data_IF_636072983074
#
_entry.id   IF_636072983074
#
_cell.length_a   1.000
_cell.length_b   1.000
_cell.length_c   1.000
_cell.angle_alpha   90.00
_cell.angle_beta   90.00
_cell.angle_gamma   90.00
#
_symmetry.space_group_name_H-M   'P 1'
#
loop_
_entity.id
_entity.type
_entity.pdbx_description
1 polymer ?
#
# COMPACT_ATOMS: atom_id res chain seq x y z
N UNK A 1 -14.26 -1.52 -27.80
CA UNK A 1 -12.95 -1.13 -27.24
C UNK A 1 -13.09 -2.37 -26.14
N UNK A 2 -12.03 -3.24 -25.67
CA UNK A 2 -11.87 -3.75 -24.90
C UNK A 2 -11.88 -3.28 -23.73
N UNK A 3 -12.59 -4.75 -22.66
CA UNK A 3 -13.50 -4.11 -21.43
C UNK A 3 -12.32 -4.50 -20.53
N UNK A 4 -11.59 -3.58 -19.64
CA UNK A 4 -10.85 -3.95 -18.95
C UNK A 4 -11.41 -4.26 -17.46
N UNK A 5 -10.42 -5.43 -16.68
CA UNK A 5 -10.80 -5.48 -15.12
C UNK A 5 -9.62 -4.77 -14.39
N UNK A 6 -10.06 -3.83 -13.35
CA UNK A 6 -8.58 -3.56 -12.59
C UNK A 6 -9.02 -4.34 -11.06
N UNK A 7 -7.61 -4.71 -10.92
CA UNK A 7 -7.72 -5.75 -9.29
C UNK A 7 -6.68 -5.25 -8.98
N UNK A 8 -6.50 -4.83 -7.53
CA UNK A 8 -6.10 -4.46 -6.44
C UNK A 8 -6.10 -5.60 -5.36
N UNK A 9 -5.21 -6.10 -4.62
CA UNK A 9 -5.01 -6.46 -3.43
C UNK A 9 -5.34 -5.24 -2.26
N UNK A 10 -5.95 -5.68 -0.98
CA UNK A 10 -6.32 -5.04 -0.16
C UNK A 10 -5.43 -4.01 0.39
N UNK A 11 -4.08 -4.18 0.27
CA UNK A 11 -3.45 -3.30 1.16
C UNK A 11 -3.22 -2.43 0.00
N UNK A 12 -3.97 -1.84 -0.42
CA UNK A 12 -4.24 -0.79 -1.54
C UNK A 12 -4.68 0.62 -0.86
N UNK A 13 -5.37 0.13 -0.03
CA UNK A 13 -6.36 0.88 1.30
C UNK A 13 -7.49 1.92 0.28
N UNK A 14 -7.52 1.30 -0.72
CA UNK A 14 -8.96 1.86 -1.38
C UNK A 14 -9.87 2.44 -0.92
N UNK A 15 -11.29 3.55 -0.32
CA UNK A 15 -12.17 3.81 0.39
C UNK A 15 -13.18 2.87 -0.58
N UNK A 16 -13.61 2.16 0.08
CA UNK A 16 -14.80 1.42 -0.55
C UNK A 16 -15.90 2.14 -1.73
N UNK A 17 -16.30 3.25 -1.25
CA UNK A 17 -16.80 4.32 -2.09
C UNK A 17 -15.69 4.19 -3.48
N UNK A 18 -14.57 4.90 -3.17
CA UNK A 18 -13.91 4.79 -4.64
C UNK A 18 -13.63 3.34 -5.39
N UNK A 19 -14.30 2.55 -5.03
CA UNK A 19 -13.83 0.86 -5.29
C UNK A 19 -14.61 0.64 -6.11
N UNK A 20 -16.32 1.21 -5.35
CA UNK A 20 -17.84 0.81 -5.96
C UNK A 20 -17.32 1.80 -7.50
N UNK A 21 -17.37 3.03 -7.12
CA UNK A 21 -17.39 3.90 -8.06
C UNK A 21 -16.60 4.00 -9.50
N UNK A 22 -15.40 3.54 -9.08
CA UNK A 22 -15.10 2.98 -10.04
C UNK A 22 -14.74 1.58 -10.90
N UNK A 23 -15.61 0.32 -9.86
CA UNK A 23 -15.70 -0.54 -10.55
C UNK A 23 -14.32 -1.68 -9.84
N UNK A 24 -13.30 -1.57 -9.21
CA UNK A 24 -12.56 -1.43 -8.54
C UNK A 24 -12.31 -3.18 -8.16
N UNK A 25 -11.94 -4.12 -8.27
CA UNK A 25 -11.97 -5.87 -7.51
C UNK A 25 -11.09 -5.22 -6.77
N UNK A 26 -11.25 -6.17 -5.57
CA UNK A 26 -10.59 -5.90 -4.33
C UNK A 26 -9.98 -7.57 -4.06
N UNK A 27 -8.61 -8.63 -3.97
CA UNK A 27 -8.17 -9.61 -3.65
C UNK A 27 -8.43 -9.22 -2.10
N UNK A 28 -8.39 -9.45 -1.44
CA UNK A 28 -8.30 -9.72 0.23
C UNK A 28 -7.17 -10.35 0.78
N UNK A 29 -6.14 -9.88 1.51
CA UNK A 29 -5.57 -10.37 1.75
C UNK A 29 -5.73 -10.79 3.90
N UNK A 30 -5.30 -11.43 4.62
CA UNK A 30 -5.62 -11.62 5.96
C UNK A 30 -4.77 -11.59 6.90
N UNK A 31 -5.43 -10.85 7.91
CA UNK A 31 -4.52 -10.81 9.44
C UNK A 31 -5.10 -12.19 9.90
N UNK A 32 -4.07 -12.99 10.95
CA UNK A 32 -4.06 -14.12 11.24
C UNK A 32 -3.63 -13.59 12.80
N UNK A 33 -4.66 -14.51 14.01
CA UNK A 33 -4.47 -14.23 15.26
C UNK A 33 -4.20 -15.94 15.78
N UNK A 34 -3.26 -16.37 15.79
CA UNK A 34 -3.00 -18.01 16.32
C UNK A 34 -3.44 -18.50 15.00
N UNK A 35 -4.56 -19.30 15.17
CA UNK A 35 -5.15 -20.33 13.96
C UNK A 35 -6.76 -19.30 13.32
N UNK A 36 -6.79 -17.97 14.09
CA UNK A 36 -8.19 -17.12 13.31
C UNK A 36 -7.47 -16.44 12.40
N UNK A 37 -8.38 -16.78 11.02
CA UNK A 37 -7.85 -15.52 9.85
C UNK A 37 -8.87 -14.67 9.86
N UNK A 38 -8.57 -13.49 9.22
CA UNK A 38 -9.75 -12.48 9.12
C UNK A 38 -9.36 -11.43 7.79
N UNK A 39 -9.99 -11.67 6.77
CA UNK A 39 -9.99 -10.49 5.82
C UNK A 39 -9.75 -9.46 6.01
N UNK A 40 -8.89 -8.44 5.61
CA UNK A 40 -9.08 -7.04 6.21
C UNK A 40 -9.98 -6.21 5.58
N UNK A 41 -10.42 -5.06 6.68
CA UNK A 41 -11.57 -4.53 5.98
C UNK A 41 -13.08 -5.29 5.39
N UNK A 42 -13.24 -6.92 5.77
CA UNK A 42 -14.60 -7.47 5.63
C UNK A 42 -14.56 -7.97 6.74
N UNK A 43 -14.02 -8.59 7.31
CA UNK A 43 -14.32 -9.49 8.88
C UNK A 43 -13.43 -8.75 9.98
N UNK A 44 -13.27 -7.67 9.98
CA UNK A 44 -12.06 -6.92 10.70
C UNK A 44 -12.21 -5.73 10.48
N UNK A 45 -12.58 -4.73 11.49
CA UNK A 45 -12.31 -3.21 11.22
C UNK A 45 -10.55 -2.81 11.94
N UNK A 46 -10.33 -1.64 11.30
CA UNK A 46 -8.89 -1.25 11.41
C UNK A 46 -8.78 -0.46 13.37
N UNK A 47 -10.21 -0.12 14.12
CA UNK A 47 -10.03 -0.28 15.45
C UNK A 47 -10.08 -1.46 16.28
N UNK A 48 -11.07 -2.48 15.40
CA UNK A 48 -11.27 -3.46 16.23
C UNK A 48 -9.24 -4.47 16.05
N UNK A 49 -8.95 -4.16 14.85
CA UNK A 49 -7.60 -4.75 14.84
C UNK A 49 -7.08 -4.19 15.78
N UNK A 50 -6.63 -3.16 16.02
CA UNK A 50 -5.87 -2.31 16.95
C UNK A 50 -5.90 -2.71 18.95
N UNK A 51 -7.46 -2.81 18.42
CA UNK A 51 -7.68 -3.10 20.18
C UNK A 51 -7.43 -4.71 20.22
N UNK A 52 -7.78 -6.12 19.34
CA UNK A 52 -7.50 -7.31 19.48
C UNK A 52 -5.57 -7.38 19.79
N UNK A 53 -4.70 -6.50 18.79
CA UNK A 53 -3.59 -6.78 18.55
C UNK A 53 -2.92 -6.16 19.89
N UNK A 54 -3.02 -5.59 20.56
CA UNK A 54 -2.77 -4.71 22.31
C UNK A 54 -3.18 -5.46 23.20
N UNK A 55 -3.81 -6.52 23.38
CA UNK A 55 -4.32 -7.52 24.11
C UNK A 55 -3.86 -8.82 23.93
N UNK A 56 -3.32 -9.21 22.35
CA UNK A 56 -3.05 -10.15 22.00
C UNK A 56 -1.63 -10.87 22.56
N UNK A 57 -1.56 -11.69 23.07
CA UNK A 57 0.22 -12.74 23.63
C UNK A 57 0.86 -13.14 22.34
N UNK A 58 1.12 -12.37 21.63
CA UNK A 58 2.60 -12.69 20.70
C UNK A 58 1.92 -11.46 19.42
N UNK A 59 2.40 -11.69 18.00
CA UNK A 59 2.19 -10.71 17.26
C UNK A 59 1.17 -11.72 16.35
N UNK A 60 0.60 -10.65 15.75
CA UNK A 60 -0.34 -11.51 14.48
C UNK A 60 0.85 -12.16 13.19
N UNK A 61 0.58 -12.59 12.44
CA UNK A 61 0.75 -12.40 11.12
C UNK A 61 -0.31 -12.57 9.88
N UNK A 62 0.20 -12.37 9.12
CA UNK A 62 -0.42 -12.28 8.00
C UNK A 62 -0.32 -13.44 6.68
N UNK A 63 -1.49 -13.83 5.95
CA UNK A 63 -1.62 -14.77 5.00
C UNK A 63 -2.16 -13.67 3.38
N UNK A 64 -1.29 -14.51 2.51
CA UNK A 64 -1.27 -13.69 1.16
C UNK A 64 -3.20 -14.63 0.47
N UNK A 65 -3.59 -13.84 -0.19
CA UNK A 65 -4.69 -14.36 -0.93
C UNK A 65 -4.42 -15.58 -1.08
N UNK A 66 -5.63 -16.77 -1.09
CA UNK A 66 -5.51 -17.80 -1.65
C UNK A 66 -5.45 -18.12 -2.67
N UNK A 67 -4.75 -18.71 -3.22
CA UNK A 67 -5.14 -19.14 -4.97
C UNK A 67 -6.54 -19.22 -5.31
N UNK A 68 -6.93 -20.20 -4.19
CA UNK A 68 -8.19 -20.53 -5.24
C UNK A 68 -9.38 -19.53 -5.29
N UNK A 69 -9.38 -18.34 -4.23
CA UNK A 69 -10.05 -17.58 -4.27
C UNK A 69 -9.32 -16.00 -5.40
N UNK A 70 -8.44 -16.23 -5.86
CA UNK A 70 -7.57 -15.40 -6.63
C UNK A 70 -8.39 -16.03 -8.18
N UNK A 71 -7.73 -17.36 -8.27
CA UNK A 71 -8.69 -18.03 -9.74
C UNK A 71 -9.78 -17.72 -9.55
N UNK A 72 -10.78 -17.90 -8.81
CA UNK A 72 -12.47 -17.63 -8.87
C UNK A 72 -12.40 -16.38 -9.37
N UNK A 73 -11.61 -15.49 -8.47
CA UNK A 73 -11.87 -13.82 -8.70
C UNK A 73 -11.46 -13.97 -10.41
N UNK A 74 -10.39 -14.11 -11.50
CA UNK A 74 -10.42 -14.06 -12.36
C UNK A 74 -11.46 -14.77 -13.50
N UNK A 75 -11.58 -15.92 -12.90
CA UNK A 75 -12.64 -16.65 -13.49
C UNK A 75 -13.99 -15.63 -13.65
N UNK A 76 -14.61 -15.39 -13.05
CA UNK A 76 -15.67 -14.56 -12.22
C UNK A 76 -15.83 -13.14 -13.48
N UNK A 77 -14.28 -12.42 -13.12
CA UNK A 77 -14.31 -11.45 -14.21
C UNK A 77 -14.48 -11.62 -15.74
N UNK A 78 -13.73 -12.83 -15.98
CA UNK A 78 -14.10 -13.15 -17.66
C UNK A 78 -15.84 -13.23 -17.82
N UNK A 79 -16.03 -14.04 -16.94
CA UNK A 79 -18.10 -14.15 -16.92
C UNK A 79 -18.64 -13.08 -17.12
N UNK A 80 -17.79 -12.04 -16.27
CA UNK A 80 -18.70 -10.73 -17.16
C UNK A 80 -18.78 -9.88 -17.75
N UNK A 81 -17.53 -10.94 -18.98
CA UNK A 81 -17.46 -10.38 -20.19
C UNK A 81 -16.26 -9.22 -20.05
N UNK A 82 -14.95 -8.96 -19.00
CA UNK A 82 -14.19 -8.35 -19.06
C UNK A 82 -12.88 -9.41 -20.09
N UNK A 83 -11.99 -8.75 -20.90
CA UNK A 83 -11.36 -9.06 -22.22
C UNK A 83 -10.07 -9.31 -21.57
N UNK A 84 -9.26 -8.46 -20.67
CA UNK A 84 -8.47 -8.26 -19.85
C UNK A 84 -8.50 -7.92 -18.60
N UNK A 85 -7.90 -8.29 -17.57
CA UNK A 85 -7.30 -8.20 -16.51
C UNK A 85 -5.63 -7.71 -15.79
N UNK A 86 -5.78 -6.55 -15.47
CA UNK A 86 -4.95 -5.67 -14.74
C UNK A 86 -4.80 -6.26 -13.09
N UNK A 87 -3.74 -6.81 -12.40
CA UNK A 87 -4.07 -7.09 -10.99
C UNK A 87 -2.74 -6.57 -10.60
N UNK A 88 -2.83 -5.43 -9.96
CA UNK A 88 -1.99 -4.23 -9.49
C UNK A 88 -1.70 -4.61 -7.93
N UNK A 89 -0.64 -5.30 -7.25
CA UNK A 89 -0.20 -5.78 -6.04
C UNK A 89 0.74 -4.96 -5.40
N UNK A 90 0.99 -5.36 -4.00
CA UNK A 90 2.24 -4.85 -2.91
C UNK A 90 3.45 -5.31 -3.79
N UNK A 91 4.30 -4.79 -3.55
CA UNK A 91 5.64 -4.63 -3.26
C UNK A 91 5.60 -6.12 -3.56
N UNK A 92 6.05 -7.11 -4.73
CA UNK A 92 6.70 -8.14 -4.76
C UNK A 92 7.82 -8.38 -3.32
N UNK A 93 8.67 -7.68 -3.31
CA UNK A 93 9.80 -7.44 -1.84
C UNK A 93 8.94 -7.78 -0.64
N UNK A 94 8.37 -6.93 -0.77
CA UNK A 94 6.83 -7.03 0.91
C UNK A 94 6.08 -8.09 1.24
N UNK A 95 5.57 -8.95 -0.06
CA UNK A 95 4.89 -9.96 0.26
C UNK A 95 4.62 -11.01 -1.14
N UNK A 96 4.18 -11.47 -0.79
CA UNK A 96 4.17 -13.35 -1.64
C UNK A 96 3.14 -12.78 -2.83
N UNK A 97 2.34 -12.13 -2.51
CA UNK A 97 1.00 -11.90 -2.72
C UNK A 97 0.82 -11.71 -4.50
N UNK A 98 2.15 -11.19 -5.22
CA UNK A 98 2.31 -10.86 -6.15
C UNK A 98 2.80 -12.01 -7.63
N UNK A 99 3.80 -12.94 -6.46
CA UNK A 99 3.90 -14.32 -7.15
C UNK A 99 2.72 -15.69 -7.36
N UNK A 100 1.66 -15.34 -6.32
CA UNK A 100 0.87 -15.90 -5.92
C UNK A 100 -0.31 -15.73 -7.29
N UNK A 101 -0.44 -14.42 -7.12
CA UNK A 101 -1.22 -13.57 -8.30
C UNK A 101 -0.49 -14.45 -10.07
N UNK A 102 0.61 -14.34 -10.19
CA UNK A 102 1.58 -14.73 -11.36
C UNK A 102 1.07 -16.10 -11.59
N UNK A 103 1.26 -17.11 -10.26
CA UNK A 103 0.90 -18.39 -10.88
C UNK A 103 -0.45 -18.45 -11.08
N UNK A 104 -1.73 -18.04 -10.15
CA UNK A 104 -2.39 -17.92 -10.83
C UNK A 104 -3.43 -17.34 -12.14
N UNK A 105 -2.73 -16.57 -12.94
CA UNK A 105 -3.02 -16.10 -13.94
C UNK A 105 -2.15 -17.03 -14.77
N UNK A 106 -1.12 -18.02 -14.85
CA UNK A 106 -0.56 -18.77 -15.72
C UNK A 106 -1.88 -20.32 -15.47
N UNK A 107 -2.76 -20.33 -14.57
CA UNK A 107 -3.13 -21.06 -14.84
C UNK A 107 -5.14 -21.06 -15.26
N UNK A 108 -5.32 -19.75 -15.37
CA UNK A 108 -6.57 -19.25 -15.74
C UNK A 108 -6.44 -18.93 -17.49
N UNK A 109 -5.52 -17.65 -17.81
CA UNK A 109 -5.39 -17.47 -18.82
C UNK A 109 -4.44 -16.27 -19.55
N UNK A 110 -3.16 -16.37 -18.82
CA UNK A 110 -1.74 -15.66 -18.82
C UNK A 110 -1.77 -14.49 -19.92
N UNK A 111 -2.21 -14.86 -21.18
CA UNK A 111 -2.09 -13.71 -22.10
C UNK A 111 -3.05 -12.43 -21.99
N UNK A 112 -4.31 -12.94 -21.09
CA UNK A 112 -5.24 -11.75 -20.77
C UNK A 112 -4.92 -11.20 -19.37
N UNK A 113 -4.46 -12.02 -18.47
CA UNK A 113 -4.26 -11.52 -17.23
C UNK A 113 -2.87 -10.96 -16.93
N UNK A 114 -2.66 -9.40 -16.60
CA UNK A 114 -1.71 -8.48 -16.79
C UNK A 114 -1.63 -8.49 -14.96
N UNK A 115 -0.19 -9.40 -14.36
CA UNK A 115 0.28 -9.27 -12.86
C UNK A 115 0.68 -8.18 -12.93
N UNK A 116 0.66 -6.96 -11.99
CA UNK A 116 1.96 -5.64 -12.11
C UNK A 116 2.32 -5.69 -10.61
N UNK A 117 3.66 -5.40 -10.35
CA UNK A 117 4.05 -5.38 -9.39
C UNK A 117 4.14 -3.96 -8.98
N UNK A 118 3.65 -3.17 -8.12
CA UNK A 118 3.74 -1.77 -8.08
C UNK A 118 4.76 -1.08 -7.50
N UNK A 119 5.36 -1.84 -6.80
CA UNK A 119 6.64 -1.93 -6.26
C UNK A 119 6.77 -0.58 -4.92
N UNK A 120 5.50 -0.55 -4.28
CA UNK A 120 4.85 0.40 -3.13
C UNK A 120 3.92 -0.25 -2.35
N UNK A 121 3.20 0.22 -1.33
CA UNK A 121 2.55 -0.20 -0.48
C UNK A 121 1.52 0.73 -0.12
N UNK A 122 0.35 0.62 0.85
CA UNK A 122 -0.10 1.07 1.25
C UNK A 122 -1.18 2.29 0.23
N UNK A 123 -1.49 2.98 -0.01
CA UNK A 123 -2.89 4.10 -0.47
C UNK A 123 -1.83 4.75 -1.68
N UNK A 124 -0.41 4.49 -1.71
CA UNK A 124 0.10 4.59 -3.02
C UNK A 124 0.04 3.36 -3.80
N UNK A 125 0.23 2.47 -3.41
CA UNK A 125 -0.30 1.14 -5.09
C UNK A 125 -1.82 1.52 -4.67
N UNK A 126 -2.81 1.90 -3.95
CA UNK A 126 -3.81 2.05 -4.29
C UNK A 126 -4.43 2.83 -5.18
N UNK A 127 -3.90 4.19 -5.21
CA UNK A 127 -3.34 5.57 -6.34
C UNK A 127 -3.34 4.57 -7.75
N UNK A 128 -2.32 3.52 -7.93
CA UNK A 128 -2.24 2.99 -8.80
C UNK A 128 -3.47 2.15 -9.49
N UNK A 129 -4.39 1.35 -8.71
CA UNK A 129 -5.54 1.44 -9.13
C UNK A 129 -6.82 2.11 -9.12
N UNK A 130 -6.53 2.97 -8.69
CA UNK A 130 -7.59 4.25 -9.11
C UNK A 130 -7.52 4.89 -10.20
N UNK A 131 -5.98 5.07 -10.69
CA UNK A 131 -5.61 5.73 -12.26
C UNK A 131 -5.65 4.90 -13.07
N UNK A 132 -5.43 3.48 -12.77
CA UNK A 132 -5.85 2.18 -13.96
C UNK A 132 -7.28 2.04 -14.34
N UNK A 133 -7.82 2.28 -13.36
CA UNK A 133 -9.84 2.23 -13.07
C UNK A 133 -9.94 3.63 -13.93
N UNK A 134 -9.65 4.59 -13.84
CA UNK A 134 -9.87 5.53 -14.25
C UNK A 134 -9.90 5.98 -15.82
N UNK A 135 -8.66 5.30 -16.73
CA UNK A 135 -8.16 5.25 -17.88
C UNK A 135 -8.72 4.01 -18.29
N UNK A 136 -9.21 3.06 -18.00
CA UNK A 136 -10.12 1.72 -18.15
C UNK A 136 -11.42 2.40 -18.48
N UNK A 137 -12.10 3.20 -17.66
CA UNK A 137 -13.19 4.08 -17.85
C UNK A 137 -13.38 4.92 -19.01
N UNK A 138 -12.44 5.38 -19.78
CA UNK A 138 -11.52 6.06 -20.42
C UNK A 138 -11.84 5.59 -22.22
N UNK A 139 -11.92 4.58 -21.73
CA UNK A 139 -11.46 3.14 -22.71
C UNK A 139 -10.37 3.23 -23.39
N UNK A 140 -9.28 3.00 -22.57
CA UNK A 140 -8.18 2.51 -22.88
C UNK A 140 -7.70 1.29 -22.98
N UNK A 141 -7.01 0.51 -23.85
CA UNK A 141 -6.40 -0.68 -23.63
C UNK A 141 -5.59 -1.40 -22.87
N UNK A 142 -5.43 -2.64 -22.10
CA UNK A 142 -4.87 -3.17 -21.32
C UNK A 142 -3.27 -2.26 -21.24
N UNK A 143 -2.86 -2.34 -22.89
CA UNK A 143 -1.32 -1.82 -23.14
C UNK A 143 -0.97 -0.57 -22.58
N UNK A 144 -2.09 -0.06 -23.03
CA UNK A 144 -2.01 1.84 -22.43
C UNK A 144 -1.96 2.18 -21.12
N UNK A 145 -3.02 1.06 -20.38
CA UNK A 145 -2.92 1.19 -19.25
C UNK A 145 -1.79 0.85 -18.42
N UNK A 146 -0.76 -0.30 -18.74
CA UNK A 146 -0.28 -0.75 -18.35
C UNK A 146 1.42 -0.12 -18.49
N UNK A 147 1.46 0.88 -19.94
CA UNK A 147 2.86 1.65 -19.71
C UNK A 147 2.28 2.94 -19.27
N UNK A 148 0.79 3.18 -18.72
CA UNK A 148 0.77 4.48 -17.60
C UNK A 148 1.23 3.91 -16.46
N UNK A 149 1.08 2.76 -15.97
CA UNK A 149 1.45 2.04 -14.64
C UNK A 149 2.86 2.22 -14.38
N UNK A 150 3.81 1.92 -15.59
CA UNK A 150 5.12 1.72 -15.60
C UNK A 150 5.93 3.56 -15.40
N UNK A 151 4.97 4.91 -15.94
CA UNK A 151 5.44 5.87 -15.90
C UNK A 151 5.09 5.99 -13.96
N UNK A 152 3.85 5.64 -13.59
CA UNK A 152 3.47 6.17 -12.30
C UNK A 152 4.65 5.41 -11.39
N UNK A 153 4.60 4.34 -11.45
CA UNK A 153 6.09 3.63 -10.71
C UNK A 153 6.96 4.44 -10.69
N UNK A 154 7.87 4.97 -12.14
CA UNK A 154 9.37 5.33 -11.81
C UNK A 154 8.90 6.92 -11.14
N UNK A 155 7.68 7.38 -10.89
CA UNK A 155 7.16 8.73 -10.29
C UNK A 155 6.39 8.90 -8.89
N UNK A 156 6.71 7.47 -8.25
CA UNK A 156 6.09 7.81 -6.71
C UNK A 156 6.99 7.76 -5.96
N UNK A 157 6.79 8.04 -4.53
CA UNK A 157 7.58 7.80 -3.01
C UNK A 157 6.39 7.84 -2.23
N UNK A 158 7.17 6.35 -1.23
CA UNK A 158 6.62 6.39 0.13
C UNK A 158 7.87 6.90 1.09
N UNK A 159 7.54 7.14 2.11
CA UNK A 159 8.42 7.59 3.50
C UNK A 159 7.31 7.46 4.32
N UNK A 160 7.67 6.56 5.76
CA UNK A 160 7.24 6.38 6.90
C UNK A 160 8.04 6.96 7.99
N UNK A 161 7.87 7.19 9.13
CA UNK A 161 8.24 7.64 10.55
C UNK A 161 7.76 6.45 11.27
N UNK A 162 8.72 5.66 11.25
CA UNK A 162 8.46 4.13 12.75
C UNK A 162 8.86 4.64 13.49
N UNK A 163 7.73 4.45 14.69
CA UNK A 163 7.21 4.93 16.16
C UNK A 163 8.05 3.57 17.14
N UNK A 164 7.64 2.30 16.52
CA UNK A 164 8.50 1.13 16.88
C UNK A 164 8.84 0.32 16.13
N UNK A 165 9.94 -0.23 16.46
CA UNK A 165 10.59 -1.19 15.60
C UNK A 165 10.34 -2.22 15.98
N UNK A 166 9.72 -2.85 16.61
CA UNK A 166 9.66 -4.29 17.11
C UNK A 166 8.55 -5.07 16.22
N UNK A 167 7.81 -4.93 15.71
CA UNK A 167 6.89 -5.60 14.44
C UNK A 167 7.47 -5.66 13.57
N UNK A 168 8.05 -4.79 12.97
CA UNK A 168 9.31 -5.12 11.80
C UNK A 168 9.74 -5.73 11.90
N UNK A 169 10.61 -6.08 12.99
CA UNK A 169 11.57 -7.13 13.23
C UNK A 169 11.10 -8.31 13.39
N UNK A 170 10.12 -8.37 14.14
CA UNK A 170 9.55 -9.85 14.34
C UNK A 170 8.73 -10.21 12.94
N UNK A 171 8.30 -9.83 12.35
CA UNK A 171 7.53 -9.27 11.09
C UNK A 171 8.66 -10.13 9.67
N UNK A 172 9.77 -9.82 9.94
CA UNK A 172 10.88 -9.97 8.80
C UNK A 172 10.85 -9.41 7.64
N UNK A 173 10.27 -8.52 7.95
CA UNK A 173 10.37 -7.16 6.52
C UNK A 173 11.21 -6.22 7.04
N UNK A 174 12.25 -6.25 7.58
CA UNK A 174 13.22 -5.28 8.14
C UNK A 174 14.47 -5.40 8.07
N UNK A 175 14.77 -6.71 7.23
CA UNK A 175 16.07 -7.39 6.95
C UNK A 175 17.27 -6.50 6.48
N UNK A 176 16.76 -5.55 5.53
CA UNK A 176 17.76 -4.23 5.12
C UNK A 176 17.93 -3.34 6.40
N UNK A 177 17.27 -3.31 6.91
CA UNK A 177 17.45 -2.16 8.37
C UNK A 177 17.63 -2.50 9.26
N UNK A 178 18.11 -3.67 9.80
CA UNK A 178 19.17 -4.33 11.03
C UNK A 178 20.51 -3.70 10.39
N UNK A 179 20.98 -3.89 9.45
CA UNK A 179 22.55 -3.68 8.78
C UNK A 179 22.34 -2.30 8.61
N UNK A 180 21.39 -1.49 8.66
CA UNK A 180 21.70 0.35 8.58
C UNK A 180 21.48 0.63 10.32
N UNK A 181 20.68 -0.11 10.77
CA UNK A 181 20.64 0.65 12.23
C UNK A 181 20.90 0.35 13.85
N UNK A 182 22.07 -0.60 13.47
CA UNK A 182 22.99 -1.56 14.61
C UNK A 182 21.71 -1.75 15.73
N UNK A 183 22.87 -1.74 16.95
CA UNK A 183 22.10 -1.82 18.23
C UNK A 183 21.54 -1.35 19.29
N UNK A 184 20.92 0.16 17.97
CA UNK A 184 20.25 1.35 18.59
C UNK A 184 19.02 1.21 18.91
N UNK A 185 18.86 0.69 19.89
CA UNK A 185 16.88 0.14 20.62
C UNK A 185 16.41 1.37 20.75
N UNK A 186 16.24 2.69 20.36
CA UNK A 186 15.58 3.81 21.65
C UNK A 186 15.39 5.30 19.06
N UNK A 187 15.52 4.65 18.49
CA UNK A 187 15.14 5.24 17.27
C UNK A 187 14.15 5.42 16.88
N UNK A 188 13.50 6.35 16.23
CA UNK A 188 12.35 6.67 15.32
C UNK A 188 13.02 6.48 13.81
N UNK A 189 13.33 5.87 13.24
CA UNK A 189 13.64 6.31 11.98
C UNK A 189 12.65 6.67 11.26
N UNK A 190 13.08 7.25 9.56
CA UNK A 190 12.04 7.23 8.43
C UNK A 190 12.80 6.19 7.63
N UNK A 191 11.97 5.36 7.08
CA UNK A 191 12.15 4.45 6.50
C UNK A 191 11.01 4.49 4.99
N UNK A 192 11.95 4.32 3.70
CA UNK A 192 11.23 4.63 2.33
C UNK A 192 11.05 3.73 1.91
N UNK A 193 10.57 3.38 1.09
CA UNK A 193 10.54 2.50 -0.37
C UNK A 193 11.26 2.70 -1.22
N UNK A 194 12.30 1.75 -1.57
CA UNK A 194 13.57 1.89 -2.81
C UNK A 194 12.61 1.59 -4.04
N UNK A 195 13.25 2.38 -5.07
CA UNK A 195 13.14 1.84 -6.63
C UNK A 195 13.05 0.53 -6.98
N UNK A 196 13.55 -0.55 -6.01
CA UNK A 196 12.93 -2.08 -6.18
C UNK A 196 12.06 -2.85 -5.69
N UNK A 197 11.48 -1.41 -4.63
CA UNK A 197 10.50 -2.09 -3.73
C UNK A 197 10.57 -2.77 -2.46
N UNK A 198 11.97 -2.56 -2.27
CA UNK A 198 12.08 -2.72 -0.76
C UNK A 198 12.02 -1.95 0.09
N UNK A 199 12.27 -2.30 1.52
CA UNK A 199 11.65 -1.27 2.50
C UNK A 199 12.96 -0.91 3.40
N UNK A 200 13.25 0.21 3.23
CA UNK A 200 14.28 0.55 4.29
C UNK A 200 14.49 1.79 4.81
N UNK A 201 15.29 1.72 5.86
CA UNK A 201 15.41 2.54 7.17
C UNK A 201 16.94 3.75 6.22
N UNK A 202 16.15 4.92 5.67
CA UNK A 202 17.07 6.09 5.17
C UNK A 202 17.62 6.81 6.43
N UNK A 203 16.49 7.23 7.47
CA UNK A 203 17.65 8.03 8.37
C UNK A 203 17.18 7.76 9.73
N UNK A 204 18.20 8.21 10.67
CA UNK A 204 18.11 7.58 12.21
C UNK A 204 17.57 8.71 12.97
N UNK A 205 16.70 8.93 13.89
CA UNK A 205 15.96 10.38 14.25
C UNK A 205 16.16 9.56 15.83
N UNK A 206 15.89 10.62 16.44
CA UNK A 206 15.98 10.12 18.05
C UNK A 206 14.67 10.13 19.12
N UNK A 207 13.71 10.88 18.35
CA UNK A 207 12.43 11.41 18.66
C UNK A 207 11.37 11.23 17.29
N UNK A 208 9.68 10.88 17.86
CA UNK A 208 8.86 10.83 16.73
C UNK A 208 8.95 12.17 16.25
N UNK A 209 8.52 13.20 17.20
CA UNK A 209 7.95 14.44 16.56
C UNK A 209 8.94 15.00 15.74
N UNK A 210 10.41 14.71 15.42
CA UNK A 210 11.48 14.46 14.77
C UNK A 210 11.55 13.94 13.69
N UNK A 211 10.74 12.95 13.57
CA UNK A 211 10.58 12.24 12.46
C UNK A 211 9.51 12.86 11.72
N UNK A 212 8.46 13.01 12.30
CA UNK A 212 7.18 13.63 11.78
C UNK A 212 7.71 14.97 10.87
N UNK A 213 8.53 15.71 11.34
CA UNK A 213 9.18 16.81 10.90
C UNK A 213 9.89 16.38 9.88
N UNK A 214 10.67 15.73 9.90
CA UNK A 214 11.77 15.21 8.38
C UNK A 214 10.67 15.09 7.92
N UNK A 215 9.30 14.11 7.76
CA UNK A 215 8.67 13.58 6.64
C UNK A 215 8.09 14.77 5.92
N UNK A 216 7.77 16.13 6.82
CA UNK A 216 7.42 17.20 5.99
C UNK A 216 8.85 17.72 5.10
N UNK A 217 9.76 18.39 5.69
CA UNK A 217 10.90 18.49 5.03
C UNK A 217 11.66 17.79 3.64
N UNK A 218 11.10 16.67 3.91
CA UNK A 218 11.28 15.75 2.45
C UNK A 218 10.59 15.51 1.61
N UNK A 219 9.36 15.62 1.85
CA UNK A 219 8.39 16.34 0.64
C UNK A 219 8.59 17.60 0.01
N UNK A 220 8.86 19.04 1.12
CA UNK A 220 9.70 19.91 0.88
C UNK A 220 10.53 19.90 -0.43
N UNK A 221 11.52 19.38 0.23
CA UNK A 221 12.81 19.10 -1.21
C UNK A 221 11.98 18.37 -2.03
N UNK A 222 11.30 17.81 -2.38
CA UNK A 222 10.71 17.06 -3.41
C UNK A 222 10.02 18.47 -4.15
N UNK A 223 10.18 19.41 -3.85
CA UNK A 223 8.89 20.37 -4.74
C UNK A 223 7.86 19.32 -5.62
N UNK A 224 7.02 19.53 -5.09
CA UNK A 224 5.81 18.65 -6.17
C UNK A 224 5.14 19.53 -6.59
N UNK A 225 4.81 19.06 -8.04
CA UNK A 225 3.80 19.99 -8.87
C UNK A 225 2.42 19.54 -8.71
N UNK A 226 1.88 20.09 -9.46
CA UNK A 226 0.42 19.90 -9.31
C UNK A 226 -0.06 18.42 -10.05
N UNK A 227 1.19 17.78 -10.90
CA UNK A 227 1.26 16.67 -11.36
C UNK A 227 0.96 15.40 -10.40
N UNK A 228 1.52 15.93 -9.14
CA UNK A 228 1.50 14.72 -7.83
C UNK A 228 0.15 14.46 -7.05
N UNK A 229 -0.32 13.57 -7.05
CA UNK A 229 -1.29 13.22 -6.04
C UNK A 229 -0.54 13.28 -4.27
N UNK A 230 -0.75 14.05 -3.42
CA UNK A 230 0.37 13.83 -1.58
C UNK A 230 -0.80 13.23 -0.60
N UNK A 231 -0.60 12.84 -0.26
CA UNK A 231 -1.12 11.71 0.93
C UNK A 231 -0.59 11.52 2.17
N UNK A 232 -1.52 11.44 3.28
CA UNK A 232 -0.72 11.29 4.58
C UNK A 232 -1.35 10.20 5.11
N UNK A 233 -0.72 9.02 5.72
CA UNK A 233 -1.29 8.01 6.40
C UNK A 233 -0.72 7.36 7.66
N UNK A 234 -1.89 7.01 8.27
CA UNK A 234 -1.32 6.55 9.87
C UNK A 234 -1.57 5.01 10.51
N UNK A 235 -1.04 4.40 11.32
CA UNK A 235 -1.55 2.92 11.62
C UNK A 235 -1.74 3.61 13.42
N UNK A 236 -3.39 3.95 13.31
CA UNK A 236 -4.02 4.21 14.76
C UNK A 236 -3.16 5.84 15.13
N UNK A 237 -3.03 6.46 15.02
CA UNK A 237 -2.05 7.79 15.14
C UNK A 237 -2.30 8.66 14.24
N UNK A 238 -4.25 8.80 14.14
CA UNK A 238 -4.47 10.29 13.22
C UNK A 238 -4.34 11.29 13.89
N UNK A 239 -4.27 11.77 15.17
CA UNK A 239 -3.58 13.19 15.35
C UNK A 239 -2.35 13.46 14.73
N UNK A 240 -1.47 12.85 15.27
CA UNK A 240 -0.16 13.17 14.43
C UNK A 240 -0.59 12.77 12.80
N UNK A 241 -1.10 12.21 12.01
CA UNK A 241 -1.44 12.11 10.86
C UNK A 241 -2.09 13.51 10.75
N UNK A 242 -3.13 13.72 11.59
CA UNK A 242 -3.82 15.33 10.93
C UNK A 242 -2.48 16.69 11.12
N UNK A 243 -1.27 16.53 11.77
CA UNK A 243 -0.47 17.65 12.22
C UNK A 243 0.43 17.63 11.00
N UNK A 244 0.61 16.33 9.92
CA UNK A 244 1.68 16.29 9.23
C UNK A 244 0.52 17.00 7.52
N UNK A 245 -0.75 16.72 7.86
CA UNK A 245 -1.78 17.06 6.57
C UNK A 245 -1.44 18.42 6.95
N UNK A 246 -2.13 19.41 7.98
CA UNK A 246 -1.76 20.47 8.21
C UNK A 246 -0.51 21.29 7.65
N UNK A 247 0.77 21.00 8.31
CA UNK A 247 1.63 21.94 7.74
C UNK A 247 2.19 21.24 5.64
N UNK A 248 1.66 19.96 5.58
CA UNK A 248 1.60 19.74 3.96
C UNK A 248 1.00 21.02 3.76
N UNK A 249 -0.60 21.14 3.54
CA UNK A 249 -1.12 21.64 3.14
C UNK A 249 -0.96 23.23 3.13
N UNK A 250 0.11 23.71 3.99
CA UNK A 250 0.70 24.80 4.15
C UNK A 250 1.52 25.06 3.30
N UNK A 251 2.46 23.86 2.71
CA UNK A 251 3.30 23.89 1.52
C UNK A 251 2.79 23.68 0.45
N UNK A 252 2.17 23.19 0.59
CA UNK A 252 1.67 22.56 -0.84
C UNK A 252 -0.45 23.29 -0.70
N UNK A 253 -0.53 24.20 -0.92
CA UNK A 253 -2.05 24.97 -0.73
C UNK A 253 -3.18 24.14 -2.35
N UNK A 254 -2.59 24.54 -3.09
CA UNK A 254 -3.42 23.98 -4.47
C UNK A 254 -3.43 22.20 -4.80
N UNK A 255 -2.97 21.32 -3.49
CA UNK A 255 -2.95 19.65 -3.17
C UNK A 255 -4.41 19.50 -2.40
N UNK A 256 -4.71 19.13 -3.18
CA UNK A 256 -6.24 18.22 -2.45
C UNK A 256 -4.74 16.68 -1.08
N UNK A 257 -5.11 17.27 0.14
CA UNK A 257 -4.00 16.44 1.16
C UNK A 257 -5.23 15.37 1.89
N UNK A 258 -5.21 13.99 1.71
CA UNK A 258 -6.00 13.43 2.27
C UNK A 258 -5.20 12.40 3.38
N UNK A 259 -5.77 12.07 4.72
CA UNK A 259 -5.62 11.32 5.39
C UNK A 259 -6.37 9.89 5.33
N UNK A 260 -5.60 8.59 4.82
CA UNK A 260 -5.56 7.53 4.76
C UNK A 260 -4.87 6.29 5.62
N UNK A 261 -5.93 5.75 6.74
CA UNK A 261 -5.72 4.19 7.61
C UNK A 261 -4.69 3.76 6.60
N UNK A 262 -3.65 2.91 7.42
CA UNK A 262 -2.86 1.78 6.35
C UNK A 262 -3.36 0.70 6.77
N UNK A 263 -3.57 0.06 6.01
CA UNK A 263 -4.09 -1.74 5.86
C UNK A 263 -3.63 -1.93 7.15
N UNK A 264 -4.77 -3.12 7.36
CA UNK A 264 -4.75 -4.17 8.57
C UNK A 264 -3.21 -5.13 8.56
N UNK A 265 -2.78 -5.44 7.12
CA UNK A 265 -1.96 -6.45 7.06
C UNK A 265 -0.27 -5.81 6.93
N UNK A 266 -0.38 -4.30 6.65
CA UNK A 266 0.48 -3.65 6.87
C UNK A 266 1.08 -3.45 8.03
N UNK A 267 -0.10 -2.98 8.91
CA UNK A 267 -0.32 -2.19 10.38
C UNK A 267 1.03 -3.55 11.31
N UNK A 268 0.46 -4.98 10.86
CA UNK A 268 0.65 -6.21 11.60
C UNK A 268 2.11 -5.89 11.73
N UNK A 269 2.84 -5.16 10.17
CA UNK A 269 4.28 -5.33 10.12
C UNK A 269 5.04 -3.95 10.40
N UNK A 270 4.30 -2.69 10.42
CA UNK A 270 4.75 -1.50 10.61
C UNK A 270 4.58 -1.30 11.93
N UNK A 271 3.91 -1.62 12.55
CA UNK A 271 3.28 -1.74 14.37
C UNK A 271 2.73 -0.17 14.74
N UNK A 272 2.04 -0.17 15.40
CA UNK A 272 1.09 1.25 16.01
C UNK A 272 1.81 2.00 15.88
N UNK A 273 1.28 3.20 15.93
CA UNK A 273 1.79 4.52 15.81
C UNK A 273 2.62 4.97 15.00
N UNK A 274 3.35 4.52 13.59
CA UNK A 274 3.61 4.89 12.33
C UNK A 274 2.69 6.10 11.60
N UNK A 275 3.46 6.62 11.05
CA UNK A 275 3.26 8.20 10.40
C UNK A 275 3.73 7.62 8.63
N UNK A 276 2.82 8.34 7.74
CA UNK A 276 3.53 7.76 6.37
C UNK A 276 2.99 9.12 5.61
N UNK A 277 3.91 9.27 4.96
CA UNK A 277 3.96 10.43 3.49
C UNK A 277 3.71 9.84 2.06
N UNK A 278 3.39 9.61 1.40
CA UNK A 278 3.59 9.76 -0.22
C UNK A 278 3.14 9.88 -1.47
N UNK A 279 3.53 10.25 -2.37
CA UNK A 279 2.87 10.86 -3.61
C UNK A 279 3.11 9.60 -4.49
N UNK A 280 2.31 10.62 -5.65
CA UNK A 280 2.42 9.55 -7.29
C UNK A 280 2.07 10.39 -7.88
N UNK A 281 3.03 10.72 -8.97
CA UNK A 281 2.41 11.15 -10.03
C UNK A 281 1.48 10.64 -11.17
N UNK A 282 0.41 11.25 -11.55
CA UNK A 282 -0.63 11.02 -12.15
C UNK A 282 -1.14 11.83 -13.92
N UNK A 283 -0.18 12.87 -14.09
CA UNK A 283 -0.11 13.69 -15.43
C UNK A 283 1.35 13.72 -15.98
#
# INVERSE_FOLDING_TARGET
MAKVAIVSDSTGCIPAETVKALDIYVNYISVVFGTESYREFIDMSPEEFLERSANYNGLPTTSQPSPGQTIALYESLFEQGYEDIIHINISSQLSGSHQTALTCAEMVNPEHIHVFDSRTVTYTQGMFAVYAAMKAKEGASAQEILEYLEMIRENNQFYAAINDLTNLRKGGRLSNVEAALGSLLQIKPICQIQPDGTFQAVEKIRTFKKALKRLIEISKETQLTEDYQLVVMHIGNEEAAKTVQTELQEIYPNHEINIYSISLVVAVHGGPGAVAVGWVKHK
#
